data_IF_453586771732
#
_entry.id   IF_453586771732
#
_cell.length_a   1.000
_cell.length_b   1.000
_cell.length_c   1.000
_cell.angle_alpha   90.00
_cell.angle_beta   90.00
_cell.angle_gamma   90.00
#
_symmetry.space_group_name_H-M   'P 1'
#
loop_
_entity.id
_entity.type
_entity.pdbx_description
1 polymer ?
#
# COMPACT_ATOMS: atom_id res chain seq x y z
N UNK A 1 3.37 -0.21 -16.87
CA UNK A 1 3.20 -0.10 -15.03
C UNK A 1 3.95 0.84 -14.69
N UNK A 2 3.29 1.96 -13.62
CA UNK A 2 3.85 3.66 -13.06
C UNK A 2 4.83 2.73 -11.44
N UNK A 3 5.98 3.38 -11.60
CA UNK A 3 6.98 3.19 -10.81
C UNK A 3 6.88 4.32 -9.69
N UNK A 4 6.52 4.02 -8.42
CA UNK A 4 6.78 5.12 -6.78
C UNK A 4 7.88 6.32 -7.65
N UNK A 5 7.28 7.50 -7.35
CA UNK A 5 8.13 8.78 -7.22
C UNK A 5 8.55 9.04 -6.13
N UNK A 6 9.31 8.82 -6.07
CA UNK A 6 10.30 8.89 -4.71
C UNK A 6 10.83 10.79 -5.42
N UNK A 7 10.62 11.74 -4.21
CA UNK A 7 11.27 12.75 -4.18
C UNK A 7 12.73 12.87 -4.70
N UNK A 8 12.88 13.10 -5.98
CA UNK A 8 14.17 13.70 -6.30
C UNK A 8 15.26 14.46 -5.57
N UNK A 9 14.06 15.12 -4.90
CA UNK A 9 15.29 16.64 -4.05
C UNK A 9 15.56 16.27 -2.66
N UNK A 10 15.58 15.15 -1.95
CA UNK A 10 16.19 15.09 -1.21
C UNK A 10 17.58 13.86 -1.72
N UNK A 11 18.68 14.43 -0.79
CA UNK A 11 20.01 13.96 -0.33
C UNK A 11 19.62 11.83 -0.40
N UNK A 12 20.17 10.83 -1.14
CA UNK A 12 20.07 10.08 -0.46
C UNK A 12 20.41 9.23 0.85
N UNK A 13 18.69 9.30 1.37
CA UNK A 13 18.25 8.86 2.75
C UNK A 13 18.42 7.22 2.70
N UNK A 14 19.15 7.06 3.89
CA UNK A 14 19.36 5.50 4.02
C UNK A 14 17.57 4.83 4.30
N UNK A 15 17.05 4.54 3.52
CA UNK A 15 16.07 3.39 4.19
C UNK A 15 15.70 2.44 5.28
N UNK A 16 15.10 2.75 6.20
CA UNK A 16 15.19 1.13 7.54
C UNK A 16 14.42 0.56 7.32
N UNK A 17 13.63 -0.12 6.13
CA UNK A 17 12.79 -1.30 5.98
C UNK A 17 13.10 -2.19 5.37
N UNK A 18 12.42 -3.18 5.49
CA UNK A 18 12.43 -4.86 4.63
C UNK A 18 10.98 -4.79 3.85
N UNK A 19 10.50 -4.48 2.38
CA UNK A 19 9.49 -5.24 2.12
C UNK A 19 9.35 -6.50 1.44
N UNK A 20 8.23 -7.10 1.24
CA UNK A 20 7.99 -8.21 0.97
C UNK A 20 6.88 -7.87 0.03
N UNK A 21 6.58 -7.98 -1.52
CA UNK A 21 5.64 -7.63 -2.55
C UNK A 21 5.18 -9.02 -2.79
N UNK A 22 3.55 -8.86 -2.02
CA UNK A 22 2.66 -10.22 -2.77
C UNK A 22 1.68 -9.65 -4.16
N UNK A 23 1.73 -10.84 -5.15
CA UNK A 23 1.07 -10.22 -6.35
C UNK A 23 0.26 -11.60 -6.51
N UNK A 24 -1.02 -11.59 -7.08
CA UNK A 24 -1.42 -12.62 -7.73
C UNK A 24 -1.76 -13.77 -7.25
N UNK A 25 -2.98 -13.34 -5.82
CA UNK A 25 -2.76 -14.06 -4.78
C UNK A 25 -3.20 -15.78 -5.10
N UNK A 26 -3.17 -16.31 -6.17
CA UNK A 26 -3.89 -17.54 -5.84
C UNK A 26 -2.70 -18.38 -6.92
N UNK A 27 -1.93 -17.55 -7.82
CA UNK A 27 -0.11 -18.30 -8.44
C UNK A 27 1.09 -17.20 -8.40
N UNK A 28 0.86 -16.15 -7.17
CA UNK A 28 1.88 -15.91 -7.11
C UNK A 28 2.92 -16.78 -5.99
N UNK A 29 4.29 -16.11 -6.50
CA UNK A 29 5.10 -16.67 -5.30
C UNK A 29 4.87 -16.27 -3.85
N UNK A 30 4.49 -17.48 -2.96
CA UNK A 30 4.64 -17.27 -1.17
C UNK A 30 6.03 -18.47 -0.95
N UNK A 31 6.51 -17.18 0.53
CA UNK A 31 7.29 -18.81 0.98
C UNK A 31 6.40 -19.94 2.23
N UNK A 32 5.88 -20.17 1.86
CA UNK A 32 4.95 -21.38 1.51
C UNK A 32 6.06 -22.31 2.50
N UNK A 33 7.11 -22.75 2.57
CA UNK A 33 8.45 -23.38 3.29
C UNK A 33 8.13 -23.01 4.94
N UNK A 34 8.69 -21.51 4.69
CA UNK A 34 9.23 -21.26 5.86
C UNK A 34 7.91 -20.76 6.65
N UNK A 35 6.62 -20.35 5.68
CA UNK A 35 5.88 -19.20 6.78
C UNK A 35 4.21 -20.07 6.00
N UNK A 36 3.80 -21.58 6.36
CA UNK A 36 3.10 -21.91 5.55
C UNK A 36 1.37 -21.17 5.11
N UNK A 37 1.16 -20.79 6.58
CA UNK A 37 -0.07 -19.73 6.70
C UNK A 37 -0.43 -18.70 6.54
N UNK A 38 0.94 -18.26 5.75
CA UNK A 38 1.11 -16.51 5.41
C UNK A 38 -0.28 -16.42 3.77
N UNK A 39 0.07 -17.59 2.85
CA UNK A 39 -1.19 -17.28 1.85
C UNK A 39 -2.34 -17.80 1.91
N UNK A 40 -2.72 -17.92 2.92
CA UNK A 40 -4.13 -18.16 3.15
C UNK A 40 -4.73 -17.05 4.15
N UNK A 41 -4.10 -16.64 5.43
CA UNK A 41 -4.22 -15.65 5.55
C UNK A 41 -4.66 -14.51 5.34
N UNK A 42 -2.75 -13.95 4.17
CA UNK A 42 -2.87 -13.06 2.96
C UNK A 42 -3.86 -12.98 2.13
N UNK A 43 -4.41 -14.16 1.12
CA UNK A 43 -5.46 -14.06 0.57
C UNK A 43 -6.90 -13.77 1.38
N UNK A 44 -7.23 -14.24 2.43
CA UNK A 44 -7.98 -13.20 3.23
C UNK A 44 -8.18 -12.04 3.31
N UNK A 45 -7.32 -11.47 3.61
CA UNK A 45 -7.17 -10.24 4.09
C UNK A 45 -7.24 -9.16 2.70
N UNK A 46 -6.54 -10.05 1.40
CA UNK A 46 -7.00 -9.58 -0.02
C UNK A 46 -8.50 -9.36 -0.25
N UNK A 47 -8.81 -10.72 0.23
CA UNK A 47 -10.24 -10.63 -1.10
C UNK A 47 -11.46 -9.64 0.07
N UNK A 48 -10.91 -9.66 1.48
CA UNK A 48 -11.79 -8.43 2.33
C UNK A 48 -11.40 -7.08 1.65
N UNK A 49 -10.34 -6.86 1.09
CA UNK A 49 -9.82 -5.37 0.79
C UNK A 49 -10.52 -5.44 -0.56
N UNK A 50 -10.47 -6.08 -1.44
CA UNK A 50 -11.01 -6.14 -3.00
C UNK A 50 -12.73 -6.21 -2.45
N UNK A 51 -13.42 -6.63 -1.46
CA UNK A 51 -14.26 -6.19 -1.17
C UNK A 51 -15.15 -4.76 -1.08
N UNK A 52 -13.69 -4.07 -0.39
CA UNK A 52 -14.02 -2.89 0.54
C UNK A 52 -14.01 -1.95 -0.23
N UNK A 53 -12.80 -1.73 -1.48
CA UNK A 53 -12.73 -0.89 -2.30
C UNK A 53 -13.59 -0.45 -3.40
N UNK A 54 -14.28 -1.19 -4.19
CA UNK A 54 -15.72 -1.29 -4.84
C UNK A 54 -16.84 0.36 -4.39
N UNK A 55 -16.67 -0.16 -2.50
CA UNK A 55 -17.48 0.56 -2.24
C UNK A 55 -17.33 2.02 -1.60
N UNK A 56 -15.94 2.15 -1.23
CA UNK A 56 -15.18 3.34 -1.57
C UNK A 56 -14.85 4.15 -2.22
N UNK A 57 -15.04 2.99 -3.94
CA UNK A 57 -15.26 3.74 -4.91
C UNK A 57 -16.51 4.73 -5.22
N UNK A 58 -17.19 3.83 -4.91
CA UNK A 58 -18.95 4.47 -5.11
C UNK A 58 -19.16 5.47 -4.30
N UNK A 59 -19.11 5.35 -2.54
CA UNK A 59 -18.95 7.12 -2.12
C UNK A 59 -18.09 8.02 -1.96
N UNK A 60 -16.97 7.62 -3.28
CA UNK A 60 -16.33 9.19 -3.63
C UNK A 60 -16.92 9.39 -5.26
N UNK A 61 -17.27 8.73 -5.30
CA UNK A 61 -18.24 8.65 -6.85
C UNK A 61 -19.77 9.53 -6.28
N UNK A 62 -20.50 9.51 -5.16
CA UNK A 62 -21.54 10.30 -4.50
C UNK A 62 -21.03 11.28 -4.42
N UNK A 63 -19.78 11.55 -3.39
CA UNK A 63 -19.35 12.64 -3.11
C UNK A 63 -18.85 13.61 -3.89
N UNK A 64 -18.63 13.34 -5.21
CA UNK A 64 -18.14 14.31 -6.13
C UNK A 64 -19.71 14.18 -7.04
N UNK A 65 -20.47 13.94 -6.91
CA UNK A 65 -21.80 14.18 -7.24
C UNK A 65 -21.83 13.50 -8.63
N UNK A 66 -21.06 12.29 -8.90
CA UNK A 66 -20.83 11.71 -10.31
C UNK A 66 -22.03 10.61 -9.80
N UNK A 67 -22.03 9.52 -11.24
CA UNK A 67 -23.20 8.69 -10.97
C UNK A 67 -21.96 7.76 -10.16
N UNK A 68 -23.40 6.75 -9.33
CA UNK A 68 -22.78 5.89 -8.30
C UNK A 68 -21.39 4.78 -8.79
N UNK A 69 -21.59 4.21 -10.28
CA UNK A 69 -20.95 3.40 -10.37
C UNK A 69 -19.47 4.00 -11.16
N UNK A 70 -19.64 4.86 -11.23
CA UNK A 70 -18.46 6.05 -12.17
C UNK A 70 -17.37 5.43 -12.35
N UNK A 71 -16.56 5.53 -11.11
CA UNK A 71 -15.14 5.02 -10.43
C UNK A 71 -14.99 3.71 -10.72
N UNK A 72 -16.12 2.16 -10.43
CA UNK A 72 -16.46 0.96 -10.17
C UNK A 72 -16.35 0.29 -11.33
N UNK A 73 -16.95 1.06 -12.21
CA UNK A 73 -16.63 1.26 -14.20
C UNK A 73 -15.59 1.00 -14.72
N UNK A 74 -14.80 2.08 -14.40
CA UNK A 74 -13.09 2.55 -14.68
C UNK A 74 -12.27 1.42 -13.47
N UNK A 75 -12.91 0.60 -13.11
CA UNK A 75 -12.11 -0.29 -12.29
C UNK A 75 -12.54 -1.94 -12.27
N UNK A 76 -13.27 -1.98 -12.92
CA UNK A 76 -13.67 -3.53 -13.33
C UNK A 76 -12.93 -4.80 -13.46
N UNK A 77 -11.82 -4.59 -13.52
CA UNK A 77 -10.59 -5.25 -13.73
C UNK A 77 -10.42 -5.87 -12.11
N UNK A 78 -10.83 -4.83 -11.34
CA UNK A 78 -10.52 -5.17 -9.82
C UNK A 78 -11.29 -6.87 -9.33
N UNK A 79 -12.36 -6.64 -9.99
CA UNK A 79 -13.12 -7.97 -9.88
C UNK A 79 -13.26 -9.07 -10.68
N UNK A 80 -12.51 -8.72 -11.79
CA UNK A 80 -12.14 -9.92 -13.11
C UNK A 80 -11.37 -10.97 -11.59
N UNK A 81 -12.01 -12.44 -12.20
CA UNK A 81 -11.64 -13.73 -11.88
C UNK A 81 -10.10 -13.99 -12.11
N UNK A 82 -9.30 -13.15 -13.42
CA UNK A 82 -8.23 -13.70 -13.46
C UNK A 82 -7.53 -13.50 -12.24
N UNK A 83 -7.27 -14.55 -11.95
CA UNK A 83 -6.06 -14.37 -10.81
C UNK A 83 -5.33 -14.03 -10.12
N UNK A 84 -4.68 -13.20 -10.67
CA UNK A 84 -4.23 -11.71 -10.88
C UNK A 84 -4.92 -10.27 -11.64
N UNK A 85 -5.39 -9.56 -10.45
CA UNK A 85 -5.62 -8.19 -10.57
C UNK A 85 -4.35 -7.32 -10.94
N UNK A 86 -4.07 -5.72 -10.90
CA UNK A 86 -2.68 -5.23 -10.77
C UNK A 86 -2.71 -4.50 -9.54
N UNK A 87 -3.70 -4.92 -8.35
CA UNK A 87 -3.42 -4.36 -6.73
C UNK A 87 -2.19 -5.25 -6.62
N UNK A 88 -1.64 -4.73 -5.43
CA UNK A 88 -0.35 -5.28 -4.62
C UNK A 88 -0.74 -5.05 -3.47
N UNK A 89 0.01 -5.95 -2.08
CA UNK A 89 0.04 -6.31 -0.61
C UNK A 89 1.42 -6.32 -0.64
N UNK A 90 1.85 -4.93 -0.46
CA UNK A 90 3.41 -4.92 0.10
C UNK A 90 3.29 -4.85 1.84
N UNK A 91 3.80 -5.93 2.44
CA UNK A 91 4.65 -6.44 3.85
C UNK A 91 5.74 -5.51 4.22
N UNK A 92 5.72 -4.45 4.99
CA UNK A 92 6.55 -3.53 5.24
C UNK A 92 7.01 -4.31 7.05
N UNK A 93 8.25 -4.54 6.85
CA UNK A 93 8.87 -4.58 8.16
C UNK A 93 10.17 -3.75 8.72
N UNK A 94 9.94 -2.76 9.62
CA UNK A 94 10.75 -1.73 9.97
C UNK A 94 11.65 -2.00 11.06
N UNK A 95 12.50 -3.41 11.26
CA UNK A 95 13.49 -3.59 12.11
C UNK A 95 14.35 -2.81 13.06
N UNK A 96 14.40 -2.50 14.52
CA UNK A 96 14.45 -1.70 15.60
C UNK A 96 16.06 -1.04 14.85
N UNK A 97 15.96 0.66 15.43
CA UNK A 97 17.04 1.60 14.62
C UNK A 97 18.52 0.84 15.15
N UNK A 98 19.53 0.79 14.64
CA UNK A 98 20.76 0.65 15.01
C UNK A 98 21.16 2.04 16.04
N UNK A 99 21.94 1.86 17.01
CA UNK A 99 22.73 3.17 17.44
C UNK A 99 23.17 3.94 16.40
N UNK A 100 24.31 3.64 15.50
CA UNK A 100 24.97 4.46 14.92
C UNK A 100 24.35 4.68 13.64
N UNK A 101 23.15 4.62 13.73
CA UNK A 101 22.39 5.32 12.25
C UNK A 101 22.13 6.30 12.40
N UNK A 102 22.54 7.27 10.90
CA UNK A 102 22.91 8.31 10.75
C UNK A 102 21.57 8.81 11.33
N UNK A 103 21.77 10.44 11.51
CA UNK A 103 20.57 11.20 11.83
C UNK A 103 19.14 11.49 11.04
N UNK A 104 19.92 11.44 9.63
CA UNK A 104 18.80 11.60 8.40
C UNK A 104 18.14 10.61 7.82
N UNK A 105 18.88 9.31 8.64
CA UNK A 105 17.75 8.11 7.87
C UNK A 105 16.15 8.27 8.51
N UNK A 106 15.64 7.89 7.51
CA UNK A 106 14.23 7.59 7.29
C UNK A 106 13.96 6.15 7.27
N UNK A 107 12.64 5.83 8.04
CA UNK A 107 11.88 4.26 8.00
C UNK A 107 12.09 4.48 6.55
N UNK A 108 10.69 5.37 5.70
CA UNK A 108 10.54 4.98 4.43
C UNK A 108 10.78 6.21 3.71
N UNK A 109 10.67 6.58 2.51
CA UNK A 109 11.11 7.99 2.27
C UNK A 109 9.91 8.75 1.97
N UNK A 110 10.11 10.07 1.64
CA UNK A 110 8.89 10.47 1.14
C UNK A 110 8.27 10.14 -0.42
N UNK A 111 6.83 9.95 -0.91
CA UNK A 111 6.57 9.13 -1.94
C UNK A 111 5.24 10.04 -2.02
N UNK A 112 4.70 9.37 -3.05
CA UNK A 112 3.60 10.02 -3.68
C UNK A 112 2.75 7.88 -4.40
N UNK A 113 2.00 7.11 -3.27
CA UNK A 113 1.46 6.10 -3.76
C UNK A 113 0.97 6.15 -5.62
N UNK A 114 1.18 4.83 -6.02
CA UNK A 114 0.42 4.93 -7.13
C UNK A 114 -0.44 4.17 -7.40
N UNK A 115 -1.64 4.31 -8.65
CA UNK A 115 -2.91 3.52 -8.42
C UNK A 115 -3.88 4.71 -7.59
N UNK A 116 -4.88 4.31 -7.42
CA UNK A 116 -6.20 4.58 -6.79
C UNK A 116 -6.55 4.94 -5.65
N UNK A 117 -6.16 4.01 -4.80
CA UNK A 117 -6.20 4.05 -3.27
C UNK A 117 -5.13 2.74 -2.70
N UNK A 118 -4.54 3.51 -1.51
CA UNK A 118 -3.79 2.49 -0.70
C UNK A 118 -4.93 2.52 0.46
N UNK A 119 -5.17 0.66 0.78
CA UNK A 119 -5.18 1.00 1.92
C UNK A 119 -4.50 -0.03 2.83
N UNK A 120 -3.52 1.13 3.79
CA UNK A 120 -2.78 0.80 4.72
C UNK A 120 -2.72 0.34 6.40
N UNK A 121 -2.46 -0.46 6.73
CA UNK A 121 -2.73 -1.26 8.07
C UNK A 121 -1.44 -1.12 8.80
N UNK A 122 -1.54 -0.16 9.93
CA UNK A 122 -0.43 -0.26 10.53
C UNK A 122 -0.74 -0.73 12.19
N UNK A 123 0.47 -1.15 12.89
CA UNK A 123 0.40 -1.45 14.18
C UNK A 123 0.66 0.24 15.17
N UNK A 124 0.51 0.50 16.43
CA UNK A 124 0.69 0.94 17.21
C UNK A 124 1.84 1.58 17.64
N UNK A 125 2.80 1.29 16.90
CA UNK A 125 4.77 1.81 17.11
C UNK A 125 4.71 3.56 16.29
N UNK A 126 3.42 3.59 15.43
CA UNK A 126 3.47 5.01 14.88
C UNK A 126 4.43 5.25 13.63
N UNK A 127 4.93 6.41 13.62
CA UNK A 127 5.89 7.03 12.35
C UNK A 127 5.57 7.16 11.19
N UNK A 128 4.10 6.97 10.76
CA UNK A 128 3.43 7.59 9.33
C UNK A 128 3.25 9.10 9.62
N UNK A 129 3.64 9.93 8.34
CA UNK A 129 3.72 10.96 8.60
C UNK A 129 3.01 11.40 6.82
N UNK A 130 1.90 12.24 7.21
CA UNK A 130 1.21 12.75 5.61
C UNK A 130 1.74 14.10 5.39
N UNK A 131 2.23 14.76 4.37
CA UNK A 131 2.15 16.62 4.18
C UNK A 131 0.87 16.58 3.76
N UNK A 132 0.61 17.68 4.66
CA UNK A 132 -0.79 18.29 4.16
C UNK A 132 -0.58 19.37 2.51
N UNK A 133 -1.50 20.04 2.59
CA UNK A 133 -1.66 21.41 1.61
C UNK A 133 -0.58 22.30 2.02
N UNK A 134 -0.36 22.59 3.25
CA UNK A 134 0.78 23.75 3.20
C UNK A 134 2.23 23.64 3.38
N UNK A 135 2.46 22.41 3.18
CA UNK A 135 3.80 21.30 3.25
C UNK A 135 3.90 21.04 4.56
N UNK A 136 3.48 20.84 5.39
CA UNK A 136 3.07 20.39 7.25
C UNK A 136 3.60 18.80 7.01
N UNK A 137 4.45 18.58 7.96
CA UNK A 137 3.85 16.79 8.50
C UNK A 137 3.35 16.42 9.25
N UNK A 138 2.08 16.19 9.57
CA UNK A 138 1.34 15.32 10.38
C UNK A 138 1.18 13.91 10.75
N UNK A 139 1.28 13.60 12.27
CA UNK A 139 1.65 12.22 12.19
C UNK A 139 -0.17 11.48 12.01
N UNK A 140 -0.22 10.10 11.82
CA UNK A 140 -1.31 9.86 11.02
C UNK A 140 -1.74 8.78 12.56
#
# INVERSE_FOLDING_TARGET
MGQEQLDDTTDSHLELHESYYLKCMKTGTFPDEEVPELRSHMTTLYDSCLQLVPRLLTAIALALDQERDFFTLNHQKLQTMSACNTSTMRLNFYPPVPPNTPEKSVRCGTHTDYGTITLLFQDSMGGLQVQDVSGSWVEG
#
